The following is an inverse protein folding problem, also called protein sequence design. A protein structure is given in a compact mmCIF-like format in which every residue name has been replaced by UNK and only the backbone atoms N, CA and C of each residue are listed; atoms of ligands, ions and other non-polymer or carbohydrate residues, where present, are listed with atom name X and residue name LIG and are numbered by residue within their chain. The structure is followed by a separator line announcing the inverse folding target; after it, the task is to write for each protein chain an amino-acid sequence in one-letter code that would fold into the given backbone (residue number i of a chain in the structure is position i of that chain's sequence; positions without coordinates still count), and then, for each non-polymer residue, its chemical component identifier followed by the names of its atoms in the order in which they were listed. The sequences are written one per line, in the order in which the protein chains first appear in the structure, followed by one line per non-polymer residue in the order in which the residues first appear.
data_IF_922741915047
#
_entry.id   IF_922741915047
#
_cell.length_a   1.000
_cell.length_b   1.000
_cell.length_c   1.000
_cell.angle_alpha   90.00
_cell.angle_beta   90.00
_cell.angle_gamma   90.00
#
_symmetry.space_group_name_H-M   'P 1'
#
loop_
_entity.id
_entity.type
_entity.pdbx_description
1 polymer ?
#
# COMPACT_ATOMS: atom_id res chain seq x y z
N UNK A 1 -12.13 -24.95 -14.29
CA UNK A 1 -11.02 -25.04 -13.36
C UNK A 1 -10.00 -23.89 -13.68
N UNK A 2 -10.27 -22.52 -13.05
CA UNK A 2 -9.57 -21.41 -13.57
C UNK A 2 -8.40 -21.63 -13.09
N UNK A 3 -7.50 -21.88 -13.42
CA UNK A 3 -5.91 -21.83 -12.84
C UNK A 3 -5.45 -20.24 -12.56
N UNK A 4 -5.43 -19.72 -11.50
CA UNK A 4 -4.86 -18.34 -11.00
C UNK A 4 -3.30 -18.44 -11.20
N UNK A 5 -2.57 -17.64 -12.17
CA UNK A 5 -1.44 -17.78 -12.73
C UNK A 5 -0.66 -17.35 -11.79
N UNK A 6 0.24 -18.34 -11.27
CA UNK A 6 1.79 -18.23 -10.58
C UNK A 6 2.31 -16.93 -11.35
N UNK A 7 2.67 -15.70 -10.06
CA UNK A 7 3.38 -14.52 -10.96
C UNK A 7 4.40 -14.24 -9.61
N UNK A 8 5.42 -15.20 -9.62
CA UNK A 8 6.68 -14.52 -9.30
C UNK A 8 6.84 -13.89 -8.07
N UNK A 9 7.47 -14.26 -7.09
CA UNK A 9 7.86 -13.92 -5.99
C UNK A 9 9.56 -13.32 -6.13
N UNK A 10 9.30 -12.45 -6.65
CA UNK A 10 10.61 -11.66 -6.53
C UNK A 10 10.86 -10.92 -5.41
N UNK A 11 11.08 -11.45 -4.37
CA UNK A 11 11.23 -10.50 -2.71
C UNK A 11 11.84 -9.50 -2.67
N UNK A 12 12.45 -9.11 -3.43
CA UNK A 12 14.02 -8.14 -3.47
C UNK A 12 13.31 -6.54 -3.97
N UNK A 13 12.08 -5.95 -4.25
CA UNK A 13 12.02 -4.99 -5.49
C UNK A 13 10.58 -4.65 -4.47
N UNK A 14 10.07 -5.36 -3.39
CA UNK A 14 8.78 -4.44 -3.20
C UNK A 14 8.72 -3.15 -2.02
N UNK A 15 9.66 -3.23 -1.79
CA UNK A 15 9.76 -1.82 -0.89
C UNK A 15 9.56 -0.62 -1.29
N UNK A 16 8.63 0.27 -0.50
CA UNK A 16 8.39 2.28 -1.20
C UNK A 16 9.47 2.77 -0.87
N UNK A 17 10.20 3.28 -2.09
CA UNK A 17 11.46 4.09 -2.35
C UNK A 17 11.00 4.93 -1.68
N UNK A 18 11.30 5.54 -0.21
CA UNK A 18 10.84 7.40 0.36
C UNK A 18 11.06 7.98 -0.54
N UNK A 19 9.94 8.84 -0.51
CA UNK A 19 10.10 9.95 -1.34
C UNK A 19 8.67 9.87 -2.82
N UNK A 20 8.20 7.86 -2.78
CA UNK A 20 7.98 7.57 -3.94
C UNK A 20 6.26 7.27 -3.85
N UNK A 21 5.59 6.99 -5.14
CA UNK A 21 4.30 6.04 -5.12
C UNK A 21 4.33 4.87 -4.74
N UNK A 22 3.95 4.35 -3.42
CA UNK A 22 3.84 2.74 -2.76
C UNK A 22 2.58 2.49 -3.60
N UNK A 23 2.50 0.99 -4.18
CA UNK A 23 1.23 -0.02 -4.11
C UNK A 23 0.98 -0.31 -3.13
N UNK A 24 -0.65 -0.84 -3.06
CA UNK A 24 -0.94 -1.16 -1.53
C UNK A 24 -0.36 -2.88 -1.37
N UNK A 25 0.25 -3.08 -2.41
CA UNK A 25 0.79 -4.27 -2.12
C UNK A 25 2.06 -4.14 -1.31
N UNK A 26 2.77 -3.25 -1.81
CA UNK A 26 4.53 -2.64 -1.22
C UNK A 26 3.44 -2.12 0.59
N UNK A 27 3.10 -1.46 0.85
CA UNK A 27 2.27 -1.23 1.83
C UNK A 27 1.62 -2.24 2.65
N UNK A 28 1.29 -3.14 2.25
CA UNK A 28 0.50 -4.45 3.34
C UNK A 28 2.10 -5.21 4.08
N UNK A 29 3.02 -5.50 2.89
CA UNK A 29 3.82 -5.83 2.56
C UNK A 29 4.83 -5.27 4.17
N UNK A 30 4.94 -4.00 4.04
CA UNK A 30 5.73 -2.67 4.82
C UNK A 30 4.91 -3.39 6.31
N UNK A 31 3.46 -3.15 6.31
CA UNK A 31 3.07 -3.07 7.75
C UNK A 31 2.68 -4.20 8.28
N UNK A 32 3.11 -5.53 7.31
CA UNK A 32 2.57 -7.14 7.90
C UNK A 32 0.86 -7.08 7.66
N UNK A 33 0.00 -6.36 6.95
CA UNK A 33 -1.26 -6.43 7.12
C UNK A 33 -1.94 -7.13 5.86
N UNK A 34 -2.87 -7.08 6.52
CA UNK A 34 -4.01 -7.58 5.04
C UNK A 34 -4.47 -6.76 4.03
N UNK A 35 -4.79 -6.99 2.65
CA UNK A 35 -5.21 -6.08 1.55
C UNK A 35 -6.50 -5.66 1.98
N UNK A 36 -7.28 -6.60 2.93
CA UNK A 36 -8.69 -6.17 3.15
C UNK A 36 -8.47 -5.31 4.61
N UNK A 37 -7.63 -5.24 5.30
CA UNK A 37 -7.40 -3.98 6.70
C UNK A 37 -6.92 -3.11 5.63
N UNK A 38 -6.03 -3.16 4.59
CA UNK A 38 -5.59 -1.94 4.13
C UNK A 38 -6.92 -1.19 3.55
N UNK A 39 -7.65 -1.79 2.89
CA UNK A 39 -9.01 -1.81 2.31
C UNK A 39 -9.85 -0.74 3.28
N UNK A 40 -10.47 -0.93 4.64
CA UNK A 40 -11.08 -0.66 5.25
C UNK A 40 -10.39 1.32 6.11
N UNK A 41 -8.81 0.38 5.76
CA UNK A 41 -8.14 1.95 6.33
C UNK A 41 -8.33 3.31 5.33
N UNK A 42 -8.46 2.36 3.75
CA UNK A 42 -8.00 3.47 2.81
C UNK A 42 -9.99 4.01 2.78
N UNK A 43 -10.76 3.16 3.48
CA UNK A 43 -12.13 4.12 3.07
C UNK A 43 -12.28 5.07 4.88
N UNK A 44 -11.45 4.88 5.46
CA UNK A 44 -11.84 5.29 7.08
C UNK A 44 -10.98 6.69 6.98
N UNK A 45 -12.29 8.10 7.15
CA UNK A 45 -12.10 9.48 7.48
C UNK A 45 -10.24 9.80 8.55
N UNK A 46 -9.62 10.29 7.75
CA UNK A 46 -8.17 11.01 8.12
C UNK A 46 -6.79 10.02 7.33
N UNK A 47 -7.57 8.85 6.16
CA UNK A 47 -6.48 8.40 5.71
C UNK A 47 -6.40 8.79 4.43
N UNK A 48 -5.13 8.49 4.34
CA UNK A 48 -4.20 9.52 3.60
C UNK A 48 -5.05 9.17 2.16
N UNK A 49 -5.04 10.21 0.96
CA UNK A 49 -5.89 10.17 -0.16
C UNK A 49 -5.35 9.17 -1.11
N UNK A 50 -5.75 8.33 -1.88
CA UNK A 50 -5.01 7.22 -3.21
C UNK A 50 -4.85 8.40 -4.19
N UNK A 51 -3.80 8.30 -4.84
CA UNK A 51 -3.76 8.94 -6.20
C UNK A 51 -3.80 8.32 -7.07
N UNK A 52 -4.77 8.28 -8.22
CA UNK A 52 -4.92 7.40 -9.72
C UNK A 52 -4.14 8.11 -10.40
N UNK A 53 -2.58 6.97 -11.24
CA UNK A 53 -2.45 7.03 -12.46
C UNK A 53 -3.65 6.07 -13.28
N UNK A 54 -4.58 6.32 -13.64
CA UNK A 54 -5.55 6.18 -14.63
C UNK A 54 -6.12 5.15 -13.79
N UNK A 55 -5.52 3.57 -14.43
CA UNK A 55 -6.00 2.50 -13.98
C UNK A 55 -5.21 2.01 -12.88
N UNK A 56 -4.18 2.38 -12.27
CA UNK A 56 -3.26 2.45 -11.07
C UNK A 56 -3.68 3.70 -9.98
N UNK A 57 -3.67 2.99 -8.57
CA UNK A 57 -3.97 3.70 -7.44
C UNK A 57 -2.44 3.49 -6.81
N UNK A 58 -2.16 4.43 -6.33
CA UNK A 58 -0.81 4.78 -5.94
C UNK A 58 -0.79 5.55 -4.09
N UNK A 59 -0.18 5.44 -2.95
CA UNK A 59 -0.43 6.28 -2.20
C UNK A 59 0.92 6.76 -2.26
N UNK A 60 0.92 8.54 -1.73
CA UNK A 60 2.45 8.74 -1.39
C UNK A 60 3.16 8.20 0.10
N UNK A 61 4.05 7.54 0.27
CA UNK A 61 4.63 6.79 0.91
C UNK A 61 5.12 7.82 1.81
N UNK A 62 5.20 8.97 2.19
CA UNK A 62 5.73 10.13 2.81
C UNK A 62 3.95 10.52 3.49
N UNK A 63 2.94 10.55 3.55
CA UNK A 63 1.42 10.96 3.84
C UNK A 63 1.30 9.63 4.46
N UNK A 64 1.85 8.18 4.45
CA UNK A 64 1.36 6.86 4.57
C UNK A 64 1.83 7.10 5.95
N UNK A 65 3.36 7.37 6.13
CA UNK A 65 4.24 7.28 7.65
C UNK A 65 3.67 8.45 8.25
N UNK A 66 3.55 9.19 7.91
CA UNK A 66 3.40 10.64 8.21
C UNK A 66 1.96 10.80 9.24
N UNK A 67 1.18 9.49 8.77
CA UNK A 67 -0.04 9.36 9.40
C UNK A 67 0.05 7.82 9.99
N UNK A 68 1.13 6.92 10.10
CA UNK A 68 1.02 6.35 11.17
C UNK A 68 2.09 7.26 12.19
N UNK A 69 2.81 7.90 11.99
CA UNK A 69 3.63 8.46 13.33
C UNK A 69 3.01 9.61 14.01
N UNK A 70 1.23 10.00 13.21
CA UNK A 70 0.40 10.70 14.09
C UNK A 70 -0.29 9.90 15.03
N UNK A 71 -0.30 8.73 14.66
CA UNK A 71 -1.16 7.46 14.99
C UNK A 71 -0.31 6.88 16.94
N UNK A 72 1.29 7.21 16.96
CA UNK A 72 1.92 6.62 17.79
C UNK A 72 2.41 5.03 18.19
N UNK A 73 3.09 4.89 16.82
CA UNK A 73 4.04 4.09 17.42
C UNK A 73 5.19 4.34 16.84
#
# INVERSE_FOLDING_TARGET
MTSKATRNSDTSSNLPIPGAFATSEQLCNRLQISRTTWWRWSKAPGFPAPIRFGRSVRWPTEAIEAFLAKQGV
#
